data_IF_347788583896
#
_entry.id   IF_347788583896
#
_cell.length_a   1.000
_cell.length_b   1.000
_cell.length_c   1.000
_cell.angle_alpha   90.00
_cell.angle_beta   90.00
_cell.angle_gamma   90.00
#
_symmetry.space_group_name_H-M   'P 1'
#
loop_
_entity.id
_entity.type
_entity.pdbx_description
1 polymer ?
#
# COMPACT_ATOMS: atom_id res chain seq x y z
N UNK A 1 14.67 -0.60 -13.31
CA UNK A 1 13.80 -1.45 -13.97
C UNK A 1 12.93 -1.70 -12.37
N UNK A 2 12.87 -1.36 -11.25
CA UNK A 2 12.52 -1.87 -10.31
C UNK A 2 10.69 -1.49 -10.05
N UNK A 3 10.53 0.21 -10.73
CA UNK A 3 9.64 0.86 -10.27
C UNK A 3 8.79 0.28 -11.40
N UNK A 4 8.90 -0.47 -12.03
CA UNK A 4 7.36 -1.30 -12.87
C UNK A 4 7.03 -2.41 -12.08
N UNK A 5 7.47 -3.11 -11.48
CA UNK A 5 7.06 -4.30 -10.44
C UNK A 5 5.60 -3.82 -9.82
N UNK A 6 5.85 -2.57 -8.46
CA UNK A 6 4.49 -2.03 -8.46
C UNK A 6 3.21 -1.87 -9.51
N UNK A 7 3.45 -1.09 -10.65
CA UNK A 7 2.64 -1.39 -11.47
C UNK A 7 2.02 -2.29 -12.20
N UNK A 8 3.47 -3.61 -12.64
CA UNK A 8 2.62 -4.77 -13.47
C UNK A 8 1.87 -5.26 -12.00
N UNK A 9 1.83 -5.52 -10.87
CA UNK A 9 1.44 -5.96 -9.98
C UNK A 9 -0.12 -5.55 -9.87
N UNK A 10 -0.28 -4.45 -9.46
CA UNK A 10 -1.51 -3.66 -9.74
C UNK A 10 -2.76 -3.91 -10.72
N UNK A 11 -2.05 -4.15 -11.78
CA UNK A 11 -2.58 -4.52 -13.27
C UNK A 11 -2.82 -5.73 -13.24
N UNK A 12 -1.87 -6.49 -12.52
CA UNK A 12 -1.92 -8.09 -12.65
C UNK A 12 -3.60 -8.27 -12.18
N UNK A 13 -3.69 -7.89 -10.84
CA UNK A 13 -3.90 -7.84 -9.57
C UNK A 13 -5.79 -7.22 -10.28
N UNK A 14 -6.13 -6.26 -11.34
CA UNK A 14 -6.95 -6.07 -11.76
C UNK A 14 -8.01 -7.29 -12.54
N UNK A 15 -6.73 -8.00 -13.38
CA UNK A 15 -7.09 -8.80 -14.65
C UNK A 15 -7.52 -10.05 -13.62
N UNK A 16 -6.53 -10.56 -13.10
CA UNK A 16 -7.08 -11.23 -11.85
C UNK A 16 -8.39 -11.25 -10.92
N UNK A 17 -8.79 -10.47 -10.43
CA UNK A 17 -10.11 -9.96 -10.13
C UNK A 17 -10.95 -9.83 -11.23
N UNK A 18 -10.92 -9.47 -12.57
CA UNK A 18 -11.87 -9.83 -13.65
C UNK A 18 -12.17 -11.16 -14.24
N UNK A 19 -10.76 -12.28 -14.57
CA UNK A 19 -10.92 -13.39 -15.25
C UNK A 19 -11.39 -14.37 -14.42
N UNK A 20 -10.50 -14.27 -12.98
CA UNK A 20 -10.79 -15.11 -12.15
C UNK A 20 -11.95 -15.49 -10.90
N UNK A 21 -12.51 -13.77 -10.62
CA UNK A 21 -13.17 -13.45 -9.39
C UNK A 21 -13.45 -14.11 -8.41
N UNK A 22 -12.24 -14.20 -7.76
CA UNK A 22 -12.02 -15.08 -6.30
C UNK A 22 -13.04 -14.43 -5.28
N UNK A 23 -13.60 -16.08 -4.70
CA UNK A 23 -14.41 -15.81 -4.20
C UNK A 23 -14.31 -16.11 -2.15
N UNK A 24 -13.12 -16.66 -2.40
CA UNK A 24 -12.61 -17.03 -1.31
C UNK A 24 -12.11 -16.15 -0.36
N UNK A 25 -13.11 -15.37 0.35
CA UNK A 25 -12.75 -14.35 1.33
C UNK A 25 -10.97 -14.82 2.53
N UNK A 26 -11.13 -15.94 2.75
CA UNK A 26 -10.04 -16.69 3.46
C UNK A 26 -8.41 -16.27 3.63
N UNK A 27 -8.54 -16.62 2.17
CA UNK A 27 -7.56 -16.93 1.41
C UNK A 27 -7.01 -15.60 0.37
N UNK A 28 -7.64 -14.46 0.00
CA UNK A 28 -7.22 -12.81 -0.02
C UNK A 28 -6.69 -12.18 1.57
N UNK A 29 -7.72 -12.65 2.74
CA UNK A 29 -6.80 -12.26 4.16
C UNK A 29 -5.60 -12.60 4.20
N UNK A 30 -5.65 -14.17 4.06
CA UNK A 30 -4.09 -14.65 4.06
C UNK A 30 -3.44 -14.35 3.10
N UNK A 31 -3.33 -14.13 2.20
CA UNK A 31 -2.84 -13.25 1.28
C UNK A 31 -1.79 -12.01 1.80
N UNK A 32 -3.21 -11.12 1.71
CA UNK A 32 -3.34 -9.38 2.30
C UNK A 32 -2.22 -9.52 3.63
N UNK A 33 -2.46 -10.55 4.78
CA UNK A 33 -1.79 -10.67 5.82
C UNK A 33 -0.28 -11.41 5.27
N UNK A 34 -0.04 -11.70 4.82
CA UNK A 34 1.22 -12.26 3.94
C UNK A 34 2.14 -10.99 3.71
N UNK A 35 1.13 -10.35 2.77
CA UNK A 35 2.07 -9.17 2.29
C UNK A 35 2.14 -7.64 3.41
N UNK A 36 1.61 -7.57 4.40
CA UNK A 36 1.80 -6.90 5.30
C UNK A 36 3.23 -7.36 6.07
N UNK A 37 2.93 -8.35 6.53
CA UNK A 37 4.24 -9.10 7.23
C UNK A 37 5.38 -8.91 6.65
N UNK A 38 5.35 -9.22 5.30
CA UNK A 38 6.65 -9.16 4.33
C UNK A 38 6.94 -7.29 4.08
N UNK A 39 6.28 -6.49 4.05
CA UNK A 39 6.21 -5.49 4.00
C UNK A 39 6.68 -4.79 5.48
N UNK A 40 6.08 -5.39 6.21
CA UNK A 40 6.47 -4.91 7.85
C UNK A 40 8.12 -5.19 7.81
N UNK A 41 8.65 -6.42 8.03
CA UNK A 41 9.98 -6.89 7.80
C UNK A 41 11.36 -6.58 6.72
N UNK A 42 10.38 -5.83 5.77
CA UNK A 42 11.83 -5.14 4.59
C UNK A 42 11.77 -3.67 5.60
N UNK A 43 10.36 -3.13 6.05
CA UNK A 43 10.80 -1.75 6.93
C UNK A 43 11.61 -2.03 8.31
N UNK A 44 11.50 -3.04 8.74
CA UNK A 44 11.61 -3.06 10.47
C UNK A 44 13.58 -3.72 9.98
N UNK A 45 13.74 -4.50 8.86
CA UNK A 45 14.93 -4.97 9.10
C UNK A 45 16.23 -4.02 7.82
N UNK A 46 15.45 -3.33 6.84
CA UNK A 46 16.48 -2.47 5.74
C UNK A 46 15.98 -1.15 6.26
N UNK A 47 14.81 -0.81 6.25
CA UNK A 47 14.76 0.67 6.00
C UNK A 47 15.09 1.25 7.27
N UNK A 48 14.37 1.07 8.38
CA UNK A 48 14.51 1.69 9.71
C UNK A 48 16.03 1.58 10.01
N UNK A 49 17.04 0.58 9.95
CA UNK A 49 18.69 0.55 10.06
C UNK A 49 19.15 1.54 9.40
N UNK A 50 18.75 2.08 8.28
CA UNK A 50 19.52 2.93 7.57
C UNK A 50 19.33 4.23 7.68
N UNK A 51 17.96 5.06 8.13
CA UNK A 51 17.38 6.42 8.26
C UNK A 51 18.22 6.36 9.90
N UNK A 52 18.62 5.36 11.25
CA UNK A 52 19.22 5.79 11.89
C UNK A 52 20.82 5.95 12.09
N UNK A 53 21.26 5.19 10.69
CA UNK A 53 22.90 5.33 10.43
C UNK A 53 23.08 6.81 10.38
N UNK A 54 21.83 7.82 10.39
CA UNK A 54 22.13 9.18 9.78
C UNK A 54 21.91 9.76 11.19
N UNK A 55 22.98 10.93 10.86
CA UNK A 55 22.96 11.83 11.91
C UNK A 55 22.02 12.94 12.65
N UNK A 56 20.91 12.44 12.04
CA UNK A 56 19.45 13.42 12.05
C UNK A 56 18.67 12.79 13.39
N UNK A 57 18.94 13.85 14.33
CA UNK A 57 18.76 13.37 15.93
C UNK A 57 16.62 13.11 15.61
N UNK A 58 16.47 13.87 14.48
CA UNK A 58 14.82 14.03 14.34
C UNK A 58 14.23 12.79 14.07
N UNK A 59 14.79 11.91 13.45
CA UNK A 59 14.46 10.27 12.49
C UNK A 59 13.03 9.74 13.23
N UNK A 60 13.29 9.42 15.02
CA UNK A 60 11.90 9.13 15.46
C UNK A 60 10.43 10.09 15.13
N UNK A 61 10.70 11.58 14.86
CA UNK A 61 9.59 12.54 14.70
C UNK A 61 9.22 12.25 13.13
N UNK A 62 9.89 11.99 12.15
CA UNK A 62 9.54 12.09 10.97
C UNK A 62 8.84 10.11 10.33
N UNK A 63 9.40 9.81 11.68
CA UNK A 63 8.20 8.66 11.27
C UNK A 63 7.22 9.07 12.38
N UNK A 64 6.88 9.27 13.12
CA UNK A 64 5.34 9.56 13.77
C UNK A 64 4.82 10.59 12.83
N UNK A 65 5.21 11.26 12.56
CA UNK A 65 4.75 12.47 11.61
C UNK A 65 4.06 11.17 10.02
N UNK A 66 4.35 10.27 9.89
CA UNK A 66 4.25 9.26 8.70
C UNK A 66 3.20 8.61 9.09
N UNK A 67 3.49 7.83 10.50
CA UNK A 67 2.02 7.27 10.92
C UNK A 67 0.96 8.04 11.22
N UNK A 68 1.15 9.29 11.72
CA UNK A 68 -0.33 10.04 12.00
C UNK A 68 -0.69 10.64 10.47
N UNK A 69 0.01 11.35 9.47
CA UNK A 69 -0.42 10.91 8.12
C UNK A 69 -1.18 9.99 7.35
N UNK A 70 -0.71 8.83 7.62
CA UNK A 70 -1.67 7.22 7.21
C UNK A 70 -2.99 7.30 7.64
N UNK A 71 -2.76 7.88 9.03
CA UNK A 71 -3.86 7.47 9.90
C UNK A 71 -5.14 8.23 9.07
N UNK A 72 -4.64 9.57 8.82
CA UNK A 72 -5.48 10.43 8.00
C UNK A 72 -5.69 10.08 6.88
N UNK A 73 -5.18 9.72 6.02
CA UNK A 73 -5.48 9.06 4.92
C UNK A 73 -6.16 7.91 4.78
N UNK A 74 -5.88 7.22 6.03
CA UNK A 74 -7.12 5.54 6.15
C UNK A 74 -8.17 6.02 6.77
N UNK A 75 -8.46 7.74 7.39
CA UNK A 75 -9.75 7.89 7.84
C UNK A 75 -11.15 8.28 6.05
N UNK A 76 -9.54 8.55 5.59
CA UNK A 76 -10.62 9.07 4.03
C UNK A 76 -10.98 8.07 3.23
N UNK A 77 -9.97 7.00 3.34
CA UNK A 77 -10.14 5.92 2.20
C UNK A 77 -11.02 4.60 3.09
N UNK A 78 -10.88 4.70 4.01
CA UNK A 78 -11.95 4.04 5.12
C UNK A 78 -11.19 2.59 5.29
N UNK A 79 -9.87 2.53 5.36
CA UNK A 79 -9.94 1.48 5.54
C UNK A 79 -9.05 0.28 4.19
N UNK A 80 -9.38 0.85 3.09
CA UNK A 80 -9.45 0.24 1.32
C UNK A 80 -8.02 -0.15 1.40
N UNK A 81 -6.98 0.94 1.72
CA UNK A 81 -5.11 0.08 1.77
C UNK A 81 -5.34 -1.28 2.47
N UNK A 82 -5.82 -1.61 3.71
CA UNK A 82 -5.93 -2.95 4.27
C UNK A 82 -7.00 -3.86 3.52
N UNK A 83 -7.45 -3.66 2.58
CA UNK A 83 -8.31 -4.20 1.85
C UNK A 83 -10.24 -4.55 3.09
N UNK A 84 -10.37 -3.46 3.42
CA UNK A 84 -11.55 -2.88 3.93
C UNK A 84 -12.17 -1.79 2.91
N UNK A 85 -13.42 -2.92 1.98
CA UNK A 85 -14.23 -1.71 1.40
C UNK A 85 -15.38 -1.93 1.10
N UNK A 86 -15.62 -0.66 2.40
CA UNK A 86 -17.24 -0.59 2.59
C UNK A 86 -18.37 0.24 2.13
N UNK A 87 -19.00 0.05 1.64
CA UNK A 87 -19.74 0.63 0.47
C UNK A 87 -20.97 0.12 0.03
N UNK A 88 -22.51 0.77 -0.08
CA UNK A 88 -23.66 0.14 -0.47
C UNK A 88 -23.12 -0.94 -1.87
N UNK A 89 -24.02 -1.72 -2.39
CA UNK A 89 -24.14 -2.56 -3.26
C UNK A 89 -24.63 -1.59 -4.75
N UNK A 90 -25.11 -0.40 -4.62
CA UNK A 90 -25.06 0.41 -5.41
C UNK A 90 -24.35 1.81 -5.70
N UNK A 91 -22.81 1.89 -6.06
CA UNK A 91 -22.16 3.13 -6.00
C UNK A 91 -21.95 3.31 -7.41
N UNK A 92 -22.63 4.62 -7.82
CA UNK A 92 -22.75 5.03 -8.91
C UNK A 92 -21.68 5.89 -9.68
N UNK A 93 -20.83 6.60 -8.41
CA UNK A 93 -19.82 7.26 -8.67
C UNK A 93 -18.47 7.41 -7.85
N UNK A 94 -17.46 7.41 -8.30
CA UNK A 94 -16.27 7.09 -8.51
C UNK A 94 -15.55 7.67 -6.77
N UNK A 95 -15.39 6.85 -5.70
CA UNK A 95 -15.17 7.15 -4.62
C UNK A 95 -13.87 8.32 -4.42
N UNK A 96 -14.07 9.85 -4.82
CA UNK A 96 -13.01 10.22 -4.74
C UNK A 96 -12.04 10.55 -3.33
N UNK A 97 -12.29 10.44 -2.19
CA UNK A 97 -11.95 10.61 -1.12
C UNK A 97 -10.96 9.11 -0.91
N UNK A 98 -11.73 8.29 -1.12
CA UNK A 98 -10.82 6.61 -1.60
C UNK A 98 -9.73 6.65 -2.45
N UNK A 99 -10.33 7.10 -3.76
CA UNK A 99 -9.19 7.25 -4.71
C UNK A 99 -8.14 8.94 -4.55
N UNK A 100 -8.18 9.23 -4.18
CA UNK A 100 -6.61 10.35 -3.52
C UNK A 100 -6.38 9.58 -2.72
N UNK A 101 -6.71 9.39 -1.93
CA UNK A 101 -5.89 8.90 -0.77
C UNK A 101 -4.82 7.74 -0.99
N UNK A 102 -5.45 6.63 -1.98
CA UNK A 102 -4.39 5.46 -2.29
C UNK A 102 -3.59 6.44 -3.07
N UNK A 103 -4.13 7.02 -4.04
CA UNK A 103 -3.11 7.77 -5.19
C UNK A 103 -1.38 8.61 -4.24
N UNK A 104 -2.44 8.80 -3.08
CA UNK A 104 -1.02 9.73 -2.10
C UNK A 104 -0.44 8.40 -1.60
N UNK A 105 -0.90 7.73 -0.91
CA UNK A 105 -0.23 6.87 -0.55
C UNK A 105 1.10 5.80 -1.12
N UNK A 106 0.30 5.81 -2.52
CA UNK A 106 1.03 4.97 -3.51
C UNK A 106 2.27 6.01 -3.74
N UNK A 107 2.06 7.05 -3.98
CA UNK A 107 3.07 8.08 -4.76
C UNK A 107 3.86 8.10 -3.52
N UNK A 108 4.07 7.96 -1.99
CA UNK A 108 4.73 8.36 -0.99
C UNK A 108 5.62 7.34 -1.07
N UNK A 109 4.76 6.51 -1.22
CA UNK A 109 5.81 4.71 -0.95
C UNK A 109 7.07 4.24 -2.25
N UNK A 110 6.66 5.26 -3.67
CA UNK A 110 7.77 5.33 -4.44
C UNK A 110 8.65 5.77 -4.03
N UNK A 111 8.63 6.84 -3.19
CA UNK A 111 10.21 7.60 -3.14
C UNK A 111 11.62 6.87 -3.10
N UNK A 112 11.28 5.75 -2.02
CA UNK A 112 12.58 5.17 -1.64
C UNK A 112 12.96 4.36 -2.34
N UNK A 113 12.38 3.66 -3.63
CA UNK A 113 12.00 2.84 -3.89
C UNK A 113 13.32 2.42 -5.17
N UNK A 114 14.01 3.73 -5.96
CA UNK A 114 14.94 4.29 -6.36
C UNK A 114 16.21 3.47 -6.12
N UNK A 115 16.24 3.57 -4.37
CA UNK A 115 17.51 3.10 -3.74
C UNK A 115 17.16 1.70 -2.97
N UNK A 116 15.85 0.68 -3.25
CA UNK A 116 15.74 -0.38 -2.73
C UNK A 116 14.78 -0.88 -3.12
N UNK A 117 15.80 -2.27 -4.10
CA UNK A 117 15.04 -2.92 -5.03
C UNK A 117 14.08 -4.12 -4.64
N UNK A 118 14.14 -4.00 -2.68
CA UNK A 118 13.81 -5.04 -2.22
C UNK A 118 12.23 -4.65 -1.90
N UNK A 119 12.32 -3.29 -1.80
CA UNK A 119 11.42 -2.19 -1.12
C UNK A 119 10.18 -2.52 -2.35
N UNK A 120 10.40 -2.14 -3.36
CA UNK A 120 9.55 -2.35 -4.70
C UNK A 120 9.21 -3.84 -4.85
N UNK A 121 9.94 -4.93 -4.62
CA UNK A 121 9.13 -5.83 -4.43
C UNK A 121 7.58 -6.24 -3.37
N UNK A 122 8.24 -6.10 -2.36
CA UNK A 122 7.73 -5.46 -1.04
C UNK A 122 5.96 -4.91 -1.50
N UNK A 123 6.38 -3.54 -1.76
CA UNK A 123 5.05 -2.55 -2.26
C UNK A 123 4.58 -3.52 -3.25
N UNK A 124 5.10 -4.52 -4.66
CA UNK A 124 4.40 -5.39 -5.43
C UNK A 124 3.65 -6.25 -5.26
N UNK A 125 4.06 -6.79 -3.87
CA UNK A 125 3.18 -8.27 -3.04
C UNK A 125 2.01 -7.92 -2.14
N UNK A 126 2.43 -6.21 -1.76
CA UNK A 126 1.49 -5.42 -0.85
C UNK A 126 -0.10 -4.68 -1.76
N UNK A 127 0.60 -4.43 -3.23
CA UNK A 127 -0.29 -3.89 -3.90
C UNK A 127 -1.03 -5.00 -4.38
N UNK A 128 -0.49 -6.24 -4.63
CA UNK A 128 -1.47 -7.11 -5.60
C UNK A 128 -2.92 -7.99 -5.20
N UNK A 129 -3.11 -8.45 -3.45
CA UNK A 129 -4.08 -8.17 -3.41
C UNK A 129 -4.94 -7.28 -2.86
N UNK A 130 -4.89 -6.11 -2.64
CA UNK A 130 -4.83 -4.89 -2.67
C UNK A 130 -6.31 -4.80 -3.86
N UNK A 131 -5.21 -4.85 -5.02
CA UNK A 131 -5.67 -4.13 -6.09
C UNK A 131 -6.96 -5.40 -6.82
N UNK A 132 -6.53 -7.14 -5.95
CA UNK A 132 -7.54 -8.04 -6.47
C UNK A 132 -9.25 -7.17 -5.54
N UNK A 133 -8.79 -6.91 -4.54
CA UNK A 133 -9.69 -6.41 -3.16
C UNK A 133 -10.74 -5.08 -4.22
N UNK A 134 -10.27 -4.55 -4.69
CA UNK A 134 -10.97 -2.92 -4.81
C UNK A 134 -11.34 -3.15 -6.29
N UNK A 135 -10.60 -3.96 -7.21
CA UNK A 135 -11.12 -4.33 -8.18
C UNK A 135 -12.58 -5.03 -8.43
N UNK A 136 -12.85 -6.22 -7.31
CA UNK A 136 -13.72 -6.92 -7.34
C UNK A 136 -15.43 -6.61 -6.32
N UNK A 137 -14.59 -5.35 -5.70
CA UNK A 137 -15.56 -4.49 -4.96
C UNK A 137 -16.02 -3.69 -6.01
N UNK A 138 -15.35 -2.85 -6.79
CA UNK A 138 -15.67 -2.33 -7.43
C UNK A 138 -16.28 -2.97 -9.12
N UNK A 139 -16.49 -4.37 -9.36
CA UNK A 139 -17.37 -5.37 -10.57
C UNK A 139 -18.59 -5.06 -10.13
N UNK A 140 -18.56 -5.94 -8.68
CA UNK A 140 -19.74 -5.61 -8.19
C UNK A 140 -20.54 -4.97 -7.73
N UNK A 141 -20.07 -3.72 -7.60
CA UNK A 141 -21.07 -2.16 -7.93
C UNK A 141 -21.53 -1.40 -8.71
N UNK A 142 -21.90 -0.51 -9.28
CA UNK A 142 -22.71 0.37 -10.25
C UNK A 142 -21.90 0.98 -11.12
N UNK A 143 -20.47 0.82 -11.02
CA UNK A 143 -19.31 1.98 -11.27
C UNK A 143 -19.32 1.51 -12.75
N UNK A 144 -19.02 2.80 -13.97
CA UNK A 144 -18.79 2.51 -15.13
C UNK A 144 -17.46 1.33 -15.49
N UNK A 145 -17.69 0.13 -15.96
CA UNK A 145 -16.12 -0.24 -16.40
C UNK A 145 -15.31 0.47 -16.97
N UNK A 146 -15.26 1.55 -17.53
CA UNK A 146 -13.99 2.46 -18.10
C UNK A 146 -13.46 3.36 -16.82
N UNK A 147 -14.38 3.80 -15.83
CA UNK A 147 -14.32 4.66 -14.56
C UNK A 147 -13.29 3.81 -13.59
N UNK A 148 -13.82 1.93 -13.33
CA UNK A 148 -13.00 1.30 -13.00
C UNK A 148 -11.80 0.84 -13.74
N UNK A 149 -11.55 0.89 -14.52
CA UNK A 149 -10.21 0.80 -15.59
C UNK A 149 -9.37 1.95 -15.07
N UNK A 150 -9.99 3.08 -15.40
CA UNK A 150 -9.37 4.31 -15.33
C UNK A 150 -8.73 4.54 -13.71
N UNK A 151 -9.48 4.17 -12.96
CA UNK A 151 -9.22 4.39 -11.37
C UNK A 151 -7.74 3.76 -11.58
N UNK A 152 -8.15 1.75 -11.61
CA UNK A 152 -6.55 0.71 -11.04
C UNK A 152 -5.37 1.89 -12.13
N UNK A 153 -5.71 1.80 -13.41
CA UNK A 153 -4.61 2.44 -14.30
C UNK A 153 -4.33 3.76 -13.55
N UNK A 154 -4.34 4.31 -13.27
CA UNK A 154 -4.09 5.83 -12.19
C UNK A 154 -3.58 5.33 -10.86
N UNK A 155 -4.49 4.35 -9.95
CA UNK A 155 -3.51 3.86 -9.07
C UNK A 155 -1.75 3.41 -9.38
N UNK A 156 -1.88 2.44 -10.43
CA UNK A 156 -0.98 2.00 -10.90
C UNK A 156 0.15 2.72 -11.08
N UNK A 157 -0.10 4.03 -11.53
CA UNK A 157 1.42 4.70 -12.26
C UNK A 157 2.03 5.75 -10.86
N UNK A 158 0.68 5.94 -9.87
CA UNK A 158 1.61 6.68 -8.60
C UNK A 158 3.03 6.45 -8.19
N UNK A 159 2.99 4.94 -7.52
CA UNK A 159 4.47 4.27 -6.91
C UNK A 159 5.49 4.68 -8.28
N UNK A 160 5.21 3.90 -9.39
CA UNK A 160 6.52 4.75 -10.13
C UNK A 160 6.49 5.82 -10.41
N UNK A 161 5.59 6.71 -10.44
CA UNK A 161 5.65 8.07 -10.43
C UNK A 161 6.29 9.26 -8.89
N UNK A 162 6.01 8.21 -8.31
CA UNK A 162 6.43 8.71 -7.02
C UNK A 162 8.14 8.37 -6.74
N UNK A 163 8.61 7.47 -8.08
CA UNK A 163 10.33 7.21 -7.93
C UNK A 163 10.97 8.00 -8.42
N UNK A 164 10.06 8.30 -9.84
CA UNK A 164 10.52 9.39 -11.05
C UNK A 164 10.24 10.81 -10.60
N UNK A 165 10.16 11.15 -10.07
CA UNK A 165 10.02 12.43 -8.58
C UNK A 165 11.18 12.35 -8.27
N UNK A 166 11.38 11.30 -7.43
CA UNK A 166 12.56 11.03 -6.02
C UNK A 166 13.83 11.09 -7.17
N UNK A 167 13.46 10.54 -8.07
CA UNK A 167 15.12 10.55 -9.18
C UNK A 167 15.60 11.39 -10.10
N UNK A 168 14.35 12.74 -10.41
CA UNK A 168 14.27 13.68 -11.28
C UNK A 168 14.40 14.98 -10.59
N UNK A 169 14.48 15.39 -8.64
CA UNK A 169 14.26 16.40 -8.55
C UNK A 169 15.61 16.38 -7.22
N UNK A 170 16.65 16.92 -7.63
CA UNK A 170 18.11 16.84 -7.11
C UNK A 170 17.46 17.50 -5.66
N UNK A 171 16.68 18.02 -5.42
CA UNK A 171 16.82 18.79 -4.15
C UNK A 171 15.67 18.04 -2.97
N UNK A 172 15.15 17.06 -3.10
CA UNK A 172 14.83 15.97 -2.80
C UNK A 172 15.96 14.88 -2.13
N UNK A 173 16.90 14.38 -2.47
CA UNK A 173 18.15 14.06 -2.54
C UNK A 173 18.84 14.52 -0.79
N UNK A 174 18.52 15.38 -0.24
CA UNK A 174 19.02 16.56 0.39
C UNK A 174 18.47 16.28 1.57
N UNK A 175 16.85 15.85 1.23
CA UNK A 175 15.85 15.40 2.53
C UNK A 175 15.40 14.18 2.15
N UNK A 176 16.39 13.03 1.67
CA UNK A 176 15.73 11.57 1.18
C UNK A 176 15.35 10.63 2.50
N UNK A 177 16.62 10.92 3.39
CA UNK A 177 16.54 10.23 5.27
C UNK A 177 15.33 10.71 5.74
N UNK A 178 14.87 11.97 5.28
CA UNK A 178 13.80 12.40 6.68
C UNK A 178 12.32 11.95 5.77
N UNK A 179 12.19 11.50 4.53
CA UNK A 179 11.24 11.54 3.61
C UNK A 179 11.02 9.54 3.86
N UNK A 180 11.86 9.13 3.89
CA UNK A 180 11.95 7.63 3.86
C UNK A 180 12.20 7.72 5.21
N UNK A 181 12.18 8.01 6.14
CA UNK A 181 11.36 8.58 7.58
C UNK A 181 10.32 8.27 7.76
N UNK A 182 9.48 9.34 7.01
CA UNK A 182 7.91 9.49 6.82
C UNK A 182 7.52 8.03 5.92
N UNK A 183 8.19 7.48 5.20
CA UNK A 183 7.71 6.41 4.52
C UNK A 183 7.56 5.37 5.58
N UNK A 184 8.57 5.11 6.21
CA UNK A 184 9.12 3.91 7.21
C UNK A 184 7.68 4.32 7.95
N UNK A 185 6.87 5.56 8.61
CA UNK A 185 5.52 5.47 9.92
C UNK A 185 4.77 4.67 8.87
N UNK A 186 4.65 5.58 7.36
CA UNK A 186 3.30 5.34 6.88
C UNK A 186 3.57 3.78 6.21
N UNK A 187 4.63 2.96 6.43
CA UNK A 187 4.52 1.53 6.11
C UNK A 187 4.72 0.68 7.25
N UNK A 188 4.81 1.20 8.73
CA UNK A 188 4.26 0.47 9.65
C UNK A 188 3.07 0.62 9.97
N UNK A 189 2.25 1.61 10.03
CA UNK A 189 1.13 2.10 10.36
C UNK A 189 0.07 0.76 9.21
N UNK A 190 0.54 1.01 8.29
CA UNK A 190 -0.63 -0.24 7.07
C UNK A 190 -0.17 -1.34 7.30
N UNK A 191 1.19 -1.98 7.75
CA UNK A 191 1.38 -3.42 7.87
C UNK A 191 1.24 -4.13 8.93
N UNK A 192 1.00 -3.12 10.76
CA UNK A 192 0.74 -3.54 11.64
C UNK A 192 -1.25 -3.69 11.41
N UNK A 193 -1.71 -2.56 10.83
CA UNK A 193 -2.95 -2.82 10.80
C UNK A 193 -3.69 -3.89 10.11
N UNK A 194 -3.09 -3.97 9.11
CA UNK A 194 -3.17 -5.01 8.02
C UNK A 194 -3.24 -7.01 8.69
N UNK A 195 -1.99 -6.84 9.78
CA UNK A 195 -1.86 -8.04 10.98
C UNK A 195 -2.64 -7.86 11.83
N UNK A 196 -2.92 -7.12 12.63
CA UNK A 196 -3.95 -7.36 13.64
C UNK A 196 -5.46 -7.14 12.95
N UNK A 197 -5.64 -6.64 12.29
CA UNK A 197 -7.18 -6.28 11.52
C UNK A 197 -7.57 -7.66 11.00
N UNK A 198 -6.61 -8.60 10.05
CA UNK A 198 -6.50 -9.97 9.51
C UNK A 198 -7.33 -10.70 10.49
N UNK A 199 -6.98 -10.38 12.39
CA UNK A 199 -7.44 -11.87 13.09
C UNK A 199 -9.15 -11.24 13.42
N UNK A 200 -9.91 -11.44 12.68
CA UNK A 200 -11.45 -11.99 13.42
C UNK A 200 -11.39 -12.40 14.70
N UNK A 201 -12.00 -11.40 15.36
CA UNK A 201 -12.70 -11.83 16.35
C UNK A 201 -11.62 -11.93 17.95
N UNK A 202 -10.61 -11.48 18.00
CA UNK A 202 -9.57 -11.72 18.55
C UNK A 202 -8.70 -13.00 19.12
N UNK A 203 -9.16 -13.74 18.36
CA UNK A 203 -8.13 -15.15 18.83
C UNK A 203 -7.15 -15.52 17.78
N UNK A 204 -6.52 -15.17 18.40
CA UNK A 204 -5.25 -15.60 18.15
C UNK A 204 -4.82 -16.81 17.40
N UNK A 205 -4.84 -16.53 16.22
CA UNK A 205 -4.43 -17.92 15.03
C UNK A 205 -3.07 -18.14 14.43
N UNK A 206 -2.38 -18.82 15.14
CA UNK A 206 -1.22 -19.18 15.46
C UNK A 206 -0.58 -19.46 13.46
N UNK A 207 -1.98 -19.69 12.56
CA UNK A 207 -0.93 -20.05 11.01
C UNK A 207 -0.76 -18.13 10.58
N UNK A 208 -1.18 -17.15 11.42
CA UNK A 208 -0.93 -15.83 11.09
C UNK A 208 0.59 -15.36 11.78
N UNK A 209 0.78 -16.11 12.75
CA UNK A 209 2.05 -15.44 13.46
C UNK A 209 3.27 -16.39 12.88
N UNK A 210 3.25 -17.68 12.10
CA UNK A 210 3.88 -18.37 11.59
C UNK A 210 4.40 -17.69 10.22
N UNK A 211 3.79 -16.61 9.56
CA UNK A 211 3.92 -15.56 8.48
C UNK A 211 4.74 -14.46 8.50
N UNK A 212 4.81 -13.88 10.31
CA UNK A 212 5.55 -12.88 10.40
C UNK A 212 7.55 -13.37 10.61
#
# INVERSE_FOLDING_TARGET
>A
MNYLLPLLSVLLGYFIALFLKPKNKTNLKLLLAFSGSFLLSLTVMHLLPEVYESKNHNIGLFIMLGILFQIILEFFSKGAEHGHVHGHAKMYQIPWLLFVSLCIHAFLEGFPVNRHHDLAIGIAIHHLPIAIILTSFFVNSSLNKNAIFLFMVTFSIMTPLGTVVSDFIPQLNDYYTEITAVVIGILFHISSTIIFESSEGHKFNIAKVSMI
#
